data_IF_720934182825
#
_entry.id   IF_720934182825
#
_cell.length_a   1.000
_cell.length_b   1.000
_cell.length_c   1.000
_cell.angle_alpha   90.00
_cell.angle_beta   90.00
_cell.angle_gamma   90.00
#
_symmetry.space_group_name_H-M   'P 1'
#
loop_
_entity.id
_entity.type
_entity.pdbx_description
1 polymer ?
#
# COMPACT_ATOMS: atom_id res chain seq x y z
N UNK A 1 21.09 11.67 -1.90
CA UNK A 1 20.06 10.15 -1.85
C UNK A 1 20.91 9.10 -2.32
N UNK A 2 22.09 8.87 -3.19
CA UNK A 2 22.90 7.98 -3.48
C UNK A 2 23.62 7.69 -2.82
N UNK A 3 24.64 6.98 -1.70
CA UNK A 3 25.96 7.05 -1.36
C UNK A 3 27.07 6.52 -2.84
N UNK A 4 26.27 5.89 -3.64
CA UNK A 4 27.21 5.50 -5.12
C UNK A 4 27.53 6.63 -5.83
N UNK A 5 26.96 8.12 -5.33
CA UNK A 5 27.23 9.38 -6.21
C UNK A 5 29.18 9.89 -5.84
N UNK A 6 28.94 9.59 -4.39
CA UNK A 6 30.76 10.13 -3.39
C UNK A 6 31.78 9.06 -4.54
N UNK A 7 30.67 7.96 -4.64
CA UNK A 7 32.14 7.20 -5.39
C UNK A 7 32.92 7.18 -6.50
N UNK A 8 32.07 8.27 -7.21
CA UNK A 8 32.07 8.54 -9.09
C UNK A 8 32.46 10.18 -8.65
N UNK A 9 32.67 10.58 -7.39
CA UNK A 9 33.84 12.16 -7.67
C UNK A 9 35.60 11.59 -7.41
N UNK A 10 36.14 12.64 -8.53
CA UNK A 10 37.44 13.04 -7.95
C UNK A 10 38.07 12.95 -7.02
N UNK A 11 39.36 12.03 -6.71
CA UNK A 11 39.67 12.50 -5.32
C UNK A 11 40.24 13.67 -4.70
N UNK A 12 40.49 14.76 -5.86
CA UNK A 12 40.68 16.00 -5.57
C UNK A 12 39.41 17.03 -5.10
N UNK A 13 38.38 16.52 -5.62
CA UNK A 13 36.60 16.49 -5.18
C UNK A 13 36.53 16.17 -4.03
N UNK A 14 36.93 15.13 -4.00
CA UNK A 14 36.45 14.20 -2.24
C UNK A 14 37.25 14.55 -1.66
N UNK A 15 38.66 15.28 -1.32
CA UNK A 15 39.77 15.98 -0.46
C UNK A 15 38.80 17.36 0.41
N UNK A 16 37.84 17.91 -0.91
CA UNK A 16 37.60 19.29 -0.73
C UNK A 16 36.92 19.30 -0.22
N UNK A 17 35.61 17.97 0.15
CA UNK A 17 34.51 17.79 1.01
C UNK A 17 34.62 17.47 2.22
N UNK A 18 34.34 18.23 2.93
CA UNK A 18 34.53 18.03 4.49
C UNK A 18 33.48 16.81 5.02
N UNK A 19 34.29 15.88 5.67
CA UNK A 19 33.97 14.80 6.16
C UNK A 19 32.56 14.55 7.09
N UNK A 20 32.17 15.60 7.16
CA UNK A 20 30.79 15.63 7.82
C UNK A 20 29.50 15.08 7.02
N UNK A 21 29.41 13.85 7.10
CA UNK A 21 27.95 13.61 6.08
C UNK A 21 27.15 12.88 7.43
N UNK A 22 26.02 13.77 7.03
CA UNK A 22 24.84 13.67 7.30
C UNK A 22 23.72 12.51 6.46
N UNK A 23 23.20 11.32 6.82
CA UNK A 23 22.37 10.13 6.38
C UNK A 23 21.38 10.16 6.97
N UNK A 24 20.56 11.05 5.91
CA UNK A 24 19.10 11.05 5.84
C UNK A 24 18.29 9.87 5.73
N UNK A 25 17.93 8.60 6.83
CA UNK A 25 17.35 7.34 6.57
C UNK A 25 15.85 7.90 5.91
N UNK A 26 15.55 6.67 5.60
CA UNK A 26 13.83 6.31 5.04
C UNK A 26 13.11 6.68 5.89
N UNK A 27 11.77 7.46 5.84
CA UNK A 27 10.75 7.89 7.14
C UNK A 27 10.45 6.59 7.61
N UNK A 28 10.17 5.94 8.58
CA UNK A 28 9.46 4.74 9.24
C UNK A 28 7.69 5.14 8.80
N UNK A 29 6.91 3.88 9.79
CA UNK A 29 5.23 4.00 9.02
C UNK A 29 5.26 4.75 10.01
N UNK A 30 5.64 5.14 11.47
CA UNK A 30 4.70 5.77 12.65
C UNK A 30 5.24 7.23 11.89
N UNK A 31 6.81 7.78 11.48
CA UNK A 31 6.99 8.80 11.48
C UNK A 31 5.88 9.13 10.13
N UNK A 32 5.52 8.43 9.11
CA UNK A 32 4.71 8.49 8.12
C UNK A 32 3.52 9.12 8.56
N UNK A 33 2.88 8.29 9.50
CA UNK A 33 1.75 8.37 10.14
C UNK A 33 1.80 9.68 10.87
N UNK A 34 2.59 10.36 11.83
CA UNK A 34 2.61 11.71 12.53
C UNK A 34 2.67 12.73 10.89
N UNK A 35 3.03 12.21 10.22
CA UNK A 35 3.36 13.54 9.11
C UNK A 35 2.22 13.66 8.44
N UNK A 36 1.10 12.67 8.03
CA UNK A 36 0.19 12.33 7.76
C UNK A 36 -0.91 12.98 8.30
N UNK A 37 -0.75 12.63 9.49
CA UNK A 37 -1.97 13.69 10.64
C UNK A 37 -2.16 15.01 10.76
N UNK A 38 -0.52 15.57 10.39
CA UNK A 38 -0.24 17.19 10.46
C UNK A 38 -1.06 17.32 9.31
N UNK A 39 -0.94 16.94 8.08
CA UNK A 39 -1.17 17.56 6.64
C UNK A 39 -3.20 17.57 6.62
N UNK A 40 -3.53 16.50 7.58
CA UNK A 40 -5.17 16.00 7.51
C UNK A 40 -5.17 17.34 8.72
N UNK A 41 -5.14 17.69 9.56
CA UNK A 41 -5.52 18.83 10.34
C UNK A 41 -5.09 20.21 9.37
N UNK A 42 -4.20 20.11 8.29
CA UNK A 42 -4.33 21.14 8.19
C UNK A 42 -5.22 21.59 7.13
N UNK A 43 -5.40 20.56 6.37
CA UNK A 43 -5.85 20.23 4.79
C UNK A 43 -7.47 20.10 5.13
N UNK A 44 -8.28 19.18 5.60
CA UNK A 44 -9.03 18.53 6.26
C UNK A 44 -10.49 18.75 6.74
N UNK A 45 -11.02 18.70 6.73
CA UNK A 45 -12.71 19.09 7.83
C UNK A 45 -12.02 17.98 8.79
N UNK A 46 -12.38 18.67 9.98
CA UNK A 46 -12.42 17.53 11.21
C UNK A 46 -12.98 16.44 10.78
N UNK A 47 -12.97 15.63 11.13
CA UNK A 47 -13.45 13.98 11.57
C UNK A 47 -13.41 13.68 9.68
N UNK A 48 -13.12 14.54 8.51
CA UNK A 48 -12.86 13.89 7.38
C UNK A 48 -11.72 12.33 6.85
N UNK A 49 -11.03 12.13 7.92
CA UNK A 49 -10.15 11.35 7.50
C UNK A 49 -9.85 10.73 8.70
N UNK A 50 -10.32 9.02 9.08
CA UNK A 50 -10.52 8.58 9.91
C UNK A 50 -9.12 7.64 10.82
N UNK A 51 -8.89 7.56 11.67
CA UNK A 51 -7.48 7.47 12.37
C UNK A 51 -7.09 5.93 11.55
N UNK A 52 -7.80 5.05 10.92
CA UNK A 52 -7.73 3.94 10.86
C UNK A 52 -7.12 3.97 9.34
N UNK A 53 -7.86 5.02 8.79
CA UNK A 53 -7.23 5.63 7.30
C UNK A 53 -5.43 6.13 6.96
N UNK A 54 -5.43 6.68 8.23
CA UNK A 54 -4.29 7.54 8.42
C UNK A 54 -3.17 6.82 8.82
N UNK A 55 -3.52 5.50 9.28
CA UNK A 55 -2.68 4.75 9.96
C UNK A 55 -2.44 3.31 8.16
N UNK A 56 -3.33 3.40 7.52
CA UNK A 56 -3.32 2.50 6.11
C UNK A 56 -2.94 3.30 5.39
N UNK A 57 -2.59 4.60 5.43
CA UNK A 57 -1.18 5.87 4.92
C UNK A 57 -0.70 5.29 4.92
N UNK A 58 -0.19 5.45 6.05
CA UNK A 58 1.59 5.80 6.28
C UNK A 58 1.82 4.04 6.13
N UNK A 59 1.20 3.06 6.19
CA UNK A 59 1.60 1.42 5.99
C UNK A 59 1.90 1.58 4.26
N UNK A 60 0.74 1.97 3.54
CA UNK A 60 0.85 1.52 2.23
C UNK A 60 2.13 2.82 1.93
N UNK A 61 2.98 4.01 2.58
CA UNK A 61 3.36 4.71 2.27
C UNK A 61 5.09 4.43 2.93
N UNK A 62 4.77 3.35 3.50
CA UNK A 62 6.18 3.03 4.59
C UNK A 62 7.03 2.15 3.72
N UNK A 63 6.72 1.55 2.84
CA UNK A 63 6.94 0.60 1.68
C UNK A 63 8.23 1.61 0.97
N UNK A 64 7.86 2.82 0.32
CA UNK A 64 8.91 3.34 -0.26
C UNK A 64 10.09 4.74 1.01
N UNK A 65 9.03 4.72 2.15
CA UNK A 65 10.12 5.80 3.17
C UNK A 65 9.49 7.01 2.74
N UNK A 66 8.86 7.84 1.96
CA UNK A 66 9.07 8.89 1.22
C UNK A 66 7.49 9.56 1.63
N UNK A 67 7.91 10.64 2.32
CA UNK A 67 6.80 11.80 2.47
C UNK A 67 6.02 12.32 1.38
N UNK A 68 6.64 12.56 0.29
CA UNK A 68 6.28 13.08 -0.65
C UNK A 68 5.23 12.31 -1.51
N UNK A 69 5.40 10.69 -1.36
CA UNK A 69 3.93 9.49 -2.04
C UNK A 69 2.97 9.53 -0.70
N UNK A 70 3.25 10.01 0.37
CA UNK A 70 2.45 9.96 1.03
C UNK A 70 1.11 11.33 1.60
N UNK A 71 1.65 12.27 1.25
CA UNK A 71 1.61 13.35 1.18
C UNK A 71 0.09 13.53 -0.27
N UNK A 72 0.91 12.78 -1.14
CA UNK A 72 -0.04 12.36 -2.60
C UNK A 72 -0.65 11.92 -2.37
N UNK A 73 -0.61 10.64 -1.99
CA UNK A 73 -1.55 9.47 -1.58
C UNK A 73 -2.82 10.18 -0.95
N UNK A 74 -2.79 10.56 0.47
CA UNK A 74 -3.68 11.55 0.70
C UNK A 74 -4.56 12.43 0.14
N UNK A 75 -3.97 13.36 -0.89
CA UNK A 75 -4.18 14.24 -1.95
C UNK A 75 -5.26 13.79 -2.43
N UNK A 76 -4.91 12.07 -3.43
CA UNK A 76 -5.75 11.89 -4.29
C UNK A 76 -6.77 11.16 -3.67
N UNK A 77 -6.67 10.46 -2.72
CA UNK A 77 -7.59 9.99 -1.68
C UNK A 77 -8.82 10.89 -1.37
N UNK A 78 -8.27 11.81 -0.98
CA UNK A 78 -9.49 12.99 -0.96
C UNK A 78 -9.95 13.63 -1.72
N UNK A 79 -9.59 13.68 -3.09
CA UNK A 79 -10.23 13.80 -4.10
C UNK A 79 -11.20 12.56 -4.89
N UNK A 80 -11.11 11.47 -4.61
CA UNK A 80 -11.72 10.04 -5.07
C UNK A 80 -13.00 10.16 -3.64
N UNK A 81 -12.67 10.32 -2.42
CA UNK A 81 -13.84 10.95 -1.69
C UNK A 81 -15.02 11.64 -2.14
N UNK A 82 -14.46 13.11 -2.41
CA UNK A 82 -14.98 14.25 -3.15
C UNK A 82 -15.59 14.03 -4.06
N UNK A 83 -15.04 13.17 -5.54
CA UNK A 83 -15.43 12.90 -6.36
C UNK A 83 -16.86 11.81 -6.78
N UNK A 84 -16.85 10.75 -5.48
CA UNK A 84 -18.13 9.70 -5.22
C UNK A 84 -18.90 10.74 -3.73
N UNK A 85 -18.78 12.07 -3.42
CA UNK A 85 -20.03 12.47 -2.89
C UNK A 85 -19.77 11.98 -1.62
N UNK A 86 -18.55 11.48 -1.18
CA UNK A 86 -18.08 10.97 0.65
C UNK A 86 -18.01 11.66 1.49
N UNK A 87 -18.60 11.52 2.92
CA UNK A 87 -18.03 12.15 3.78
C UNK A 87 -16.78 12.34 4.12
N UNK A 88 -16.88 10.77 4.20
CA UNK A 88 -15.43 10.43 5.04
C UNK A 88 -14.42 9.88 3.98
N UNK A 89 -12.50 10.17 3.90
CA UNK A 89 -11.85 9.63 3.05
C UNK A 89 -11.56 8.16 3.41
N UNK A 90 -12.81 7.19 3.07
CA UNK A 90 -12.10 5.50 3.71
C UNK A 90 -11.04 4.60 2.84
N UNK A 91 -10.61 3.58 3.33
CA UNK A 91 -9.67 2.84 2.67
C UNK A 91 -9.32 2.59 1.53
N UNK A 92 -10.90 2.48 1.28
CA UNK A 92 -10.70 2.26 -0.61
C UNK A 92 -10.20 3.05 -1.46
N UNK A 93 -10.40 4.53 -1.21
CA UNK A 93 -10.00 5.84 -1.24
C UNK A 93 -8.37 5.51 -1.44
N UNK A 94 -7.89 5.33 -0.57
CA UNK A 94 -6.72 4.99 -0.46
C UNK A 94 -6.08 3.66 -1.27
N UNK A 95 -6.69 2.89 -1.71
CA UNK A 95 -6.37 1.47 -2.66
C UNK A 95 -6.53 2.24 -4.16
N UNK A 96 -7.68 3.01 -4.17
CA UNK A 96 -7.59 3.64 -5.55
C UNK A 96 -6.66 4.94 -5.47
N UNK A 97 -6.24 5.40 -5.01
CA UNK A 97 -5.19 6.43 -5.18
C UNK A 97 -4.01 5.82 -5.29
N UNK A 98 -3.25 4.71 -4.71
CA UNK A 98 -2.22 4.10 -4.54
C UNK A 98 -1.93 3.80 -6.32
N UNK A 99 -2.78 2.76 -6.88
CA UNK A 99 -3.06 2.39 -7.99
C UNK A 99 -2.60 3.47 -9.20
N UNK A 100 -3.18 4.36 -8.80
CA UNK A 100 -3.10 5.67 -10.04
C UNK A 100 -2.02 6.77 -9.65
N UNK A 101 -0.91 6.12 -8.60
CA UNK A 101 0.21 6.97 -8.45
C UNK A 101 1.28 6.22 -8.97
N UNK A 102 1.59 5.01 -8.13
CA UNK A 102 2.39 3.80 -8.83
C UNK A 102 1.74 2.63 -9.40
N UNK A 103 1.40 2.53 -10.77
CA UNK A 103 0.23 1.32 -10.89
C UNK A 103 1.53 0.35 -10.91
N UNK A 104 1.79 -0.53 -9.75
CA UNK A 104 2.94 -1.37 -9.13
C UNK A 104 2.36 -2.69 -10.00
N UNK A 105 1.11 -2.91 -10.23
CA UNK A 105 0.46 -4.21 -10.86
C UNK A 105 0.37 -3.95 -12.16
N UNK A 106 0.80 -4.88 -12.74
CA UNK A 106 0.43 -4.82 -14.56
C UNK A 106 -0.40 -5.92 -14.80
N UNK A 107 -1.38 -5.84 -16.02
CA UNK A 107 -2.03 -7.28 -16.42
C UNK A 107 -1.64 -8.18 -16.49
N UNK A 108 -0.68 -8.23 -17.00
CA UNK A 108 0.38 -9.60 -17.26
C UNK A 108 0.89 -10.19 -15.98
N UNK A 109 1.54 -9.31 -14.88
CA UNK A 109 1.21 -10.14 -13.72
C UNK A 109 0.05 -10.67 -13.28
N UNK A 110 -0.78 -10.64 -13.56
CA UNK A 110 -2.22 -10.93 -12.77
C UNK A 110 -2.88 -12.33 -13.86
N UNK A 111 -2.15 -11.98 -14.82
CA UNK A 111 -2.70 -12.80 -15.99
C UNK A 111 -1.62 -14.35 -16.14
N UNK A 112 -0.43 -14.22 -15.23
CA UNK A 112 0.35 -15.12 -14.64
C UNK A 112 0.38 -15.74 -13.78
N UNK A 113 -0.28 -15.84 -12.81
CA UNK A 113 -1.29 -16.36 -11.69
C UNK A 113 -1.20 -17.51 -11.31
N UNK A 114 -1.59 -18.69 -11.35
CA UNK A 114 -1.96 -19.53 -11.67
C UNK A 114 -3.62 -19.24 -11.10
N UNK A 115 -4.56 -20.57 -11.07
CA UNK A 115 -5.88 -20.59 -11.38
C UNK A 115 -6.23 -20.32 -9.92
N UNK A 116 -5.75 -20.85 -9.03
CA UNK A 116 -6.27 -20.99 -7.46
C UNK A 116 -5.77 -19.61 -6.49
N UNK A 117 -4.55 -18.76 -7.36
CA UNK A 117 -4.12 -17.53 -6.39
C UNK A 117 -5.00 -16.40 -7.39
N UNK A 118 -5.42 -16.46 -8.31
CA UNK A 118 -6.68 -15.87 -9.30
C UNK A 118 -7.89 -15.62 -7.86
N UNK A 119 -8.36 -16.96 -7.93
CA UNK A 119 -9.21 -17.28 -6.99
C UNK A 119 -8.88 -16.20 -5.55
N UNK A 120 -8.26 -16.84 -4.88
CA UNK A 120 -8.08 -16.33 -3.65
C UNK A 120 -7.93 -14.46 -3.75
N UNK A 121 -7.14 -13.95 -4.73
CA UNK A 121 -7.28 -12.38 -5.66
C UNK A 121 -8.76 -11.77 -5.10
N UNK A 122 -9.84 -12.63 -6.02
CA UNK A 122 -11.03 -12.68 -6.64
C UNK A 122 -11.79 -12.48 -5.01
N UNK A 123 -11.33 -13.17 -4.26
CA UNK A 123 -12.30 -13.33 -2.72
C UNK A 123 -11.67 -12.19 -1.85
N UNK A 124 -10.50 -11.72 -1.77
CA UNK A 124 -9.67 -10.74 -1.44
C UNK A 124 -10.23 -9.41 -1.79
N UNK A 125 -10.10 -9.31 -3.05
CA UNK A 125 -11.15 -8.32 -3.87
C UNK A 125 -11.86 -7.62 -3.54
N UNK A 126 -13.47 -9.04 -3.60
CA UNK A 126 -14.55 -9.02 -3.16
C UNK A 126 -14.68 -8.25 -1.69
N UNK A 127 -13.95 -9.28 -0.95
CA UNK A 127 -14.16 -9.04 0.65
C UNK A 127 -13.80 -6.81 1.09
N UNK A 128 -12.62 -6.51 0.38
CA UNK A 128 -12.22 -5.08 0.81
C UNK A 128 -13.47 -4.36 -0.09
N UNK A 129 -13.89 -4.68 -1.08
CA UNK A 129 -14.78 -4.33 -1.81
C UNK A 129 -16.39 -3.90 -0.85
N UNK A 130 -16.76 -5.33 -0.64
CA UNK A 130 -18.10 -5.24 0.54
C UNK A 130 -17.83 -4.58 2.05
N UNK A 131 -16.54 -4.91 2.80
CA UNK A 131 -16.72 -4.81 3.92
C UNK A 131 -15.96 -3.11 4.40
N UNK A 132 -14.91 -2.49 3.51
CA UNK A 132 -14.70 -1.00 3.54
C UNK A 132 -13.82 -0.83 4.40
N UNK A 133 -13.13 -2.10 4.88
CA UNK A 133 -12.11 -2.34 5.95
C UNK A 133 -10.51 -1.89 5.55
N UNK A 134 -9.91 -1.06 5.77
CA UNK A 134 -8.53 -1.49 5.96
C UNK A 134 -7.47 -2.42 5.74
N UNK A 135 -7.52 -3.50 6.64
CA UNK A 135 -7.31 -5.09 6.99
C UNK A 135 -8.17 -6.01 6.62
N UNK A 136 -7.36 -7.33 6.59
CA UNK A 136 -8.03 -8.31 6.38
C UNK A 136 -7.12 -9.24 7.42
N UNK A 137 -8.16 -10.56 8.01
CA UNK A 137 -7.42 -11.02 9.07
C UNK A 137 -7.02 -12.59 7.83
N UNK A 138 -6.08 -13.42 8.12
CA UNK A 138 -6.20 -14.55 7.29
C UNK A 138 -7.61 -15.42 7.51
N UNK A 139 -8.13 -15.80 8.58
CA UNK A 139 -9.75 -15.81 8.45
C UNK A 139 -10.52 -15.98 7.69
N UNK A 140 -10.71 -14.74 7.94
CA UNK A 140 -11.87 -13.74 6.67
C UNK A 140 -10.91 -13.80 5.42
N UNK A 141 -9.60 -14.05 4.88
CA UNK A 141 -9.18 -14.22 3.60
C UNK A 141 -9.75 -15.81 3.77
N UNK A 142 -9.26 -16.75 3.86
CA UNK A 142 -9.96 -17.73 4.15
C UNK A 142 -11.39 -18.31 3.74
N UNK A 143 -12.27 -17.47 4.26
CA UNK A 143 -14.00 -17.69 4.23
C UNK A 143 -13.93 -16.75 2.43
N UNK A 144 -13.08 -15.83 2.45
CA UNK A 144 -13.53 -15.21 1.34
C UNK A 144 -13.13 -16.13 -0.20
N UNK A 145 -12.29 -16.84 0.24
CA UNK A 145 -11.74 -18.05 -0.31
C UNK A 145 -12.44 -19.06 -0.89
N UNK A 146 -13.03 -19.13 0.30
CA UNK A 146 -13.71 -20.51 0.35
C UNK A 146 -15.48 -20.32 -0.60
N UNK A 147 -15.55 -19.25 -0.78
CA UNK A 147 -17.25 -18.82 -0.97
C UNK A 147 -16.73 -18.59 -2.67
N UNK A 148 -15.70 -18.01 -2.79
CA UNK A 148 -15.65 -18.18 -4.40
C UNK A 148 -14.70 -19.29 -5.21
N UNK A 149 -14.68 -20.71 -4.59
CA UNK A 149 -13.99 -21.94 -4.77
C UNK A 149 -15.18 -22.55 -5.00
N UNK A 150 -16.52 -22.23 -4.32
CA UNK A 150 -17.95 -23.09 -4.15
C UNK A 150 -18.66 -22.57 -5.45
N UNK A 151 -18.39 -21.04 -5.55
CA UNK A 151 -18.88 -20.16 -7.50
C UNK A 151 -18.10 -20.66 -8.33
N UNK A 152 -16.77 -21.23 -8.23
CA UNK A 152 -16.46 -21.73 -9.48
C UNK A 152 -16.03 -23.17 -9.60
N UNK A 153 -17.17 -23.90 -8.44
CA UNK A 153 -17.16 -25.25 -8.55
C UNK A 153 -15.48 -26.36 -8.04
N UNK A 154 -14.52 -25.52 -8.07
CA UNK A 154 -13.51 -25.84 -7.26
C UNK A 154 -13.21 -26.39 -5.56
N UNK A 155 -12.44 -26.95 -5.54
CA UNK A 155 -11.97 -27.56 -4.14
C UNK A 155 -10.93 -26.84 -3.51
N UNK A 156 -11.47 -26.04 -2.62
CA UNK A 156 -10.73 -25.23 -1.60
C UNK A 156 -9.09 -25.95 -1.50
N UNK A 157 -7.93 -24.94 -0.98
CA UNK A 157 -6.43 -25.53 -0.56
C UNK A 157 -6.71 -25.21 1.06
N UNK A 158 -5.33 -26.10 1.15
CA UNK A 158 -5.18 -25.72 2.75
C UNK A 158 -4.43 -24.95 3.10
N UNK A 159 -4.74 -24.19 4.29
CA UNK A 159 -4.18 -23.29 4.73
C UNK A 159 -2.82 -22.68 4.69
N UNK A 160 -1.98 -23.74 4.77
CA UNK A 160 -0.76 -23.51 4.59
C UNK A 160 -0.18 -23.13 3.08
N UNK A 161 -1.34 -23.84 2.28
CA UNK A 161 -1.12 -23.20 0.48
C UNK A 161 -1.63 -21.86 0.91
N UNK A 162 -2.67 -21.16 1.08
CA UNK A 162 -3.20 -19.99 1.33
C UNK A 162 -1.92 -18.91 1.61
N UNK A 163 -1.63 -19.16 3.04
CA UNK A 163 -0.03 -18.49 3.49
C UNK A 163 1.04 -18.56 2.49
N UNK A 164 1.39 -19.60 1.56
CA UNK A 164 2.45 -19.25 0.73
C UNK A 164 1.82 -18.62 -0.45
N UNK A 165 0.52 -18.55 -0.68
CA UNK A 165 -0.04 -17.78 -1.48
C UNK A 165 0.19 -16.21 -1.09
N UNK A 166 -0.56 -15.59 -0.06
CA UNK A 166 0.00 -14.34 1.10
C UNK A 166 1.22 -13.94 0.78
N UNK A 167 2.38 -14.85 0.82
CA UNK A 167 3.76 -14.32 0.58
C UNK A 167 4.04 -14.35 -0.88
N UNK A 168 3.41 -15.01 -2.25
CA UNK A 168 4.25 -14.93 -3.25
C UNK A 168 3.57 -13.76 -3.83
N UNK A 169 2.27 -12.84 -2.95
CA UNK A 169 1.45 -12.16 -3.38
C UNK A 169 1.91 -11.05 -3.07
N UNK A 170 2.50 -10.87 -2.03
CA UNK A 170 3.10 -9.58 -1.63
C UNK A 170 4.38 -9.24 -1.82
N UNK A 171 5.20 -10.43 -2.25
CA UNK A 171 6.67 -10.55 -2.86
C UNK A 171 6.63 -9.88 -4.26
N UNK A 172 5.16 -10.29 -4.98
CA UNK A 172 5.19 -9.15 -6.43
C UNK A 172 5.07 -7.54 -5.91
N UNK A 173 4.11 -7.75 -4.73
CA UNK A 173 3.59 -6.25 -4.35
C UNK A 173 1.92 -6.10 -5.01
N UNK A 174 1.50 -7.09 -5.47
CA UNK A 174 0.10 -7.38 -5.38
C UNK A 174 -0.77 -7.18 -4.45
N UNK A 175 -0.52 -8.03 -3.21
CA UNK A 175 -0.87 -7.96 -1.70
C UNK A 175 -0.01 -6.39 -0.81
#
# INVERSE_FOLDING_TARGET
REPEYLEKLDPSTMGTLQRNFVRLEKYSANQLQAIISDRVQLAFKEGAVPEETIAFLADVAGSSGDARYAIELLWRAGKYADASEMREVLPECVRKAAVSVYPVVRKDMISSLSFHEKLFLLGVARHFKQAGTAYMSMGEAEEAYAVVCEEYGEKKRGHTQLWKYVKDLSMTGIL
#
